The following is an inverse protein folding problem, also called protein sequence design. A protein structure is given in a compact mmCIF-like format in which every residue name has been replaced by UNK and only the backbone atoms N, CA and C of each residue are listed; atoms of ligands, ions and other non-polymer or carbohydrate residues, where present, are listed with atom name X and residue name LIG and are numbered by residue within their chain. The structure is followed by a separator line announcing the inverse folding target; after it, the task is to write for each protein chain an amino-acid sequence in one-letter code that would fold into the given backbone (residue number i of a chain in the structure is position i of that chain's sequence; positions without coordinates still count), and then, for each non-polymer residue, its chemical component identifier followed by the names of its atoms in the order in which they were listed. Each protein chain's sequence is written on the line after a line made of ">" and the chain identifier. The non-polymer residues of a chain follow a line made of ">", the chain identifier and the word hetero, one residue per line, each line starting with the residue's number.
data_IF_716933935810
#
_entry.id   IF_716933935810
#
_cell.length_a   1.000
_cell.length_b   1.000
_cell.length_c   1.000
_cell.angle_alpha   90.00
_cell.angle_beta   90.00
_cell.angle_gamma   90.00
#
_symmetry.space_group_name_H-M   'P 1'
#
loop_
_entity.id
_entity.type
_entity.pdbx_description
1 polymer ?
#
# COMPACT_ATOMS: atom_id res chain seq x y z
N UNK A 1 -0.19 17.98 14.56
CA UNK A 1 1.25 17.94 15.72
C UNK A 1 1.22 16.51 15.90
N UNK A 2 2.63 15.91 15.43
CA UNK A 2 2.63 14.45 15.88
C UNK A 2 3.51 14.57 17.14
N UNK A 3 3.37 14.12 18.47
CA UNK A 3 4.01 14.13 19.53
C UNK A 3 5.14 13.05 19.99
N UNK A 4 4.63 11.51 18.92
CA UNK A 4 5.14 10.30 18.93
C UNK A 4 6.01 10.00 18.18
N UNK A 5 5.90 10.28 17.01
CA UNK A 5 7.04 9.74 15.79
C UNK A 5 7.85 11.08 14.92
N UNK A 6 7.58 12.94 16.00
CA UNK A 6 8.18 13.71 15.05
C UNK A 6 9.38 13.45 14.77
N UNK A 7 10.27 12.77 15.19
CA UNK A 7 11.69 12.79 14.89
C UNK A 7 12.34 11.11 14.20
N UNK A 8 11.16 10.72 14.01
CA UNK A 8 11.82 8.90 13.12
C UNK A 8 11.68 9.68 11.23
N UNK A 9 12.17 8.31 11.53
CA UNK A 9 12.32 8.30 9.54
C UNK A 9 10.98 8.02 8.91
N UNK A 10 10.40 9.14 8.04
CA UNK A 10 9.53 9.10 7.25
C UNK A 10 9.43 8.39 5.96
N UNK A 11 8.65 7.61 5.48
CA UNK A 11 8.39 7.29 4.28
C UNK A 11 6.87 7.26 3.96
N UNK A 12 6.52 7.95 2.66
CA UNK A 12 5.23 8.13 2.38
C UNK A 12 5.30 7.17 0.90
N UNK A 13 4.25 6.61 1.09
CA UNK A 13 3.70 6.09 -0.60
C UNK A 13 2.94 6.30 -1.06
N UNK A 14 2.44 6.97 -2.18
CA UNK A 14 1.41 7.72 -2.65
C UNK A 14 0.87 5.97 -3.11
N UNK A 15 -0.72 5.79 -2.62
CA UNK A 15 -1.52 4.78 -3.31
C UNK A 15 -2.04 5.22 -5.36
N UNK A 16 -1.05 4.49 -5.85
CA UNK A 16 -1.62 4.45 -7.51
C UNK A 16 -2.23 3.38 -8.07
N UNK A 17 -2.09 1.93 -7.16
CA UNK A 17 -2.17 1.30 -7.58
C UNK A 17 -3.37 0.45 -7.95
N UNK A 18 -4.81 1.23 -7.40
CA UNK A 18 -5.96 0.66 -7.67
C UNK A 18 -6.65 -0.65 -7.18
N UNK A 19 -5.56 -1.20 -5.87
CA UNK A 19 -5.69 -2.77 -5.72
C UNK A 19 -5.54 -2.99 -4.39
N UNK A 20 -6.10 -2.32 -3.56
CA UNK A 20 -6.08 -2.37 -1.60
C UNK A 20 -4.20 -2.44 -1.26
N UNK A 21 -3.50 -2.51 -2.42
CA UNK A 21 -2.08 -3.17 -2.05
C UNK A 21 -2.34 -4.28 -2.19
N UNK A 22 -2.63 -5.59 -2.56
CA UNK A 22 -2.79 -6.74 -3.33
C UNK A 22 -2.23 -7.28 -4.30
N UNK A 23 -1.92 -6.25 -5.40
CA UNK A 23 -1.67 -6.94 -6.73
C UNK A 23 -0.73 -6.85 -7.23
N UNK A 24 -0.20 -7.83 -7.97
CA UNK A 24 1.04 -8.11 -8.57
C UNK A 24 0.79 -8.69 -9.79
N UNK A 25 0.36 -7.77 -10.86
CA UNK A 25 -0.18 -7.87 -11.90
C UNK A 25 -0.32 -6.80 -13.18
N UNK A 26 1.01 -7.00 -14.20
CA UNK A 26 1.23 -5.86 -14.56
C UNK A 26 -0.02 -5.70 -15.85
N UNK A 27 0.07 -4.65 -16.56
CA UNK A 27 -0.86 -4.71 -17.81
C UNK A 27 -0.60 -5.40 -18.45
N UNK A 28 -1.60 -6.23 -19.45
CA UNK A 28 -1.45 -6.73 -20.37
C UNK A 28 -2.42 -6.55 -22.22
N UNK A 29 -1.88 -5.45 -22.50
CA UNK A 29 -2.89 -5.44 -23.76
C UNK A 29 -3.07 -6.27 -24.54
N UNK A 30 -4.29 -6.37 -24.88
CA UNK A 30 -5.08 -6.19 -24.90
C UNK A 30 -6.09 -6.28 -24.27
N UNK A 31 -5.87 -7.25 -23.67
CA UNK A 31 -6.98 -8.05 -22.90
C UNK A 31 -6.92 -7.57 -21.35
N UNK A 32 -5.75 -6.42 -20.59
CA UNK A 32 -6.12 -6.02 -19.65
C UNK A 32 -5.55 -4.49 -19.65
N UNK A 33 -6.38 -3.40 -19.15
CA UNK A 33 -4.77 -1.85 -19.65
C UNK A 33 -4.40 -1.64 -18.33
N UNK A 34 -4.64 -1.71 -17.41
CA UNK A 34 -4.41 -1.20 -15.98
C UNK A 34 -3.39 -2.41 -15.67
N UNK A 35 -2.67 -1.98 -14.94
CA UNK A 35 -1.09 -2.73 -13.81
C UNK A 35 -2.07 -2.51 -12.10
N UNK A 36 -2.00 -3.67 -11.90
CA UNK A 36 -2.32 -3.83 -10.47
C UNK A 36 -1.25 -4.22 -9.78
N UNK A 37 -0.61 -3.67 -9.38
CA UNK A 37 1.01 -3.85 -8.56
C UNK A 37 1.32 -3.53 -7.01
N UNK A 38 0.15 -3.03 -6.43
CA UNK A 38 0.15 -2.56 -5.26
C UNK A 38 1.43 -3.40 -4.12
N UNK A 39 1.43 -4.23 -4.09
CA UNK A 39 1.73 -5.21 -3.59
C UNK A 39 3.56 -4.92 -3.80
N UNK A 40 3.51 -5.52 -5.23
CA UNK A 40 5.06 -5.32 -5.41
C UNK A 40 5.46 -3.86 -5.19
N UNK A 41 5.06 -2.85 -5.67
CA UNK A 41 5.32 -1.31 -5.02
C UNK A 41 6.17 -1.23 -3.74
N UNK A 42 5.04 -2.38 -3.08
CA UNK A 42 5.28 -2.25 -1.11
C UNK A 42 7.37 -3.04 -1.59
N UNK A 43 7.18 -4.22 -2.02
CA UNK A 43 8.49 -4.52 -2.43
C UNK A 43 9.72 -3.80 -3.22
N UNK A 44 9.66 -2.97 -3.88
CA UNK A 44 10.53 -2.47 -4.99
C UNK A 44 10.73 -1.37 -3.80
N UNK A 45 9.84 -0.40 -3.11
CA UNK A 45 10.53 0.49 -1.88
C UNK A 45 10.89 0.25 -0.40
N UNK A 46 10.32 -0.88 -0.10
CA UNK A 46 11.39 -1.54 1.20
C UNK A 46 13.00 -2.55 0.35
N UNK A 47 12.83 -2.81 -0.75
CA UNK A 47 14.17 -3.42 -1.09
C UNK A 47 15.10 -2.19 -1.83
N UNK A 48 14.43 -1.07 -1.96
CA UNK A 48 15.54 0.53 -2.41
C UNK A 48 15.65 0.54 -1.23
N UNK A 49 15.22 0.63 0.14
CA UNK A 49 15.18 1.17 1.08
C UNK A 49 16.53 0.38 1.96
N UNK A 50 16.49 -1.02 1.90
CA UNK A 50 17.52 -2.01 2.26
C UNK A 50 18.78 -1.76 1.44
N UNK A 51 18.61 -1.20 0.14
CA UNK A 51 20.11 -1.33 -0.74
C UNK A 51 20.76 -0.25 -0.81
N UNK A 52 19.89 0.56 0.06
CA UNK A 52 20.91 2.11 -0.22
C UNK A 52 21.10 2.28 1.29
N UNK A 53 22.55 2.45 1.14
CA UNK A 53 23.41 3.06 1.67
C UNK A 53 22.91 4.08 2.78
N UNK A 54 22.48 5.41 2.32
CA UNK A 54 21.90 6.55 2.17
C UNK A 54 21.10 6.27 3.47
N UNK A 55 19.93 5.57 3.73
CA UNK A 55 19.25 5.62 4.71
C UNK A 55 19.25 4.45 6.40
N UNK A 56 20.78 4.21 6.52
CA UNK A 56 20.68 3.13 7.52
C UNK A 56 19.48 2.22 7.46
N UNK A 57 18.87 1.83 6.90
CA UNK A 57 17.57 1.46 7.11
C UNK A 57 17.89 0.22 7.97
N UNK A 58 18.72 -0.65 7.32
CA UNK A 58 18.78 -1.75 8.14
C UNK A 58 19.46 -2.14 10.13
N UNK A 59 20.04 -0.85 10.08
CA UNK A 59 20.45 -0.25 11.57
C UNK A 59 19.19 0.07 12.35
N UNK A 60 17.70 -0.61 11.51
CA UNK A 60 16.37 0.58 12.47
C UNK A 60 16.34 -0.31 13.69
N UNK A 61 15.94 0.15 14.97
CA UNK A 61 15.51 -0.51 15.69
C UNK A 61 13.90 -0.79 15.90
N UNK A 62 13.13 -0.18 14.98
CA UNK A 62 11.93 -0.01 14.56
C UNK A 62 11.37 0.27 13.82
N UNK A 63 10.73 -0.53 13.22
CA UNK A 63 9.90 -0.30 11.79
C UNK A 63 8.59 -0.35 12.08
N UNK A 64 7.67 0.76 11.93
CA UNK A 64 6.48 0.68 11.46
C UNK A 64 5.64 1.11 10.18
N UNK A 65 4.84 -0.23 9.39
CA UNK A 65 4.09 -0.25 8.38
C UNK A 65 2.94 0.64 8.93
N UNK A 66 2.46 1.82 8.41
CA UNK A 66 1.21 2.36 8.56
C UNK A 66 0.59 2.23 7.22
N UNK A 67 -1.13 2.44 7.71
CA UNK A 67 -2.18 2.70 6.71
C UNK A 67 -3.31 2.92 6.81
N UNK A 68 -4.08 3.95 6.35
CA UNK A 68 -5.05 4.12 6.72
C UNK A 68 -5.71 4.00 5.30
N UNK A 69 -7.74 3.35 5.75
CA UNK A 69 -8.77 3.09 4.55
C UNK A 69 -7.59 2.15 4.03
N UNK A 70 -7.78 2.10 2.65
CA UNK A 70 -7.91 1.26 1.97
C UNK A 70 -5.76 0.55 2.06
N UNK A 71 -4.93 1.78 2.41
CA UNK A 71 -4.05 1.50 2.81
C UNK A 71 -3.47 0.69 4.55
N UNK A 72 -4.48 0.57 5.27
CA UNK A 72 -4.93 -0.16 6.33
C UNK A 72 -4.78 -1.75 6.19
N UNK A 73 -5.65 -2.31 4.70
CA UNK A 73 -5.89 -3.50 4.26
C UNK A 73 -4.67 -3.79 3.70
N UNK A 74 -3.44 -2.93 3.25
CA UNK A 74 -2.29 -2.88 2.72
C UNK A 74 -0.85 -3.24 3.57
N UNK A 75 -1.67 -2.76 4.75
CA UNK A 75 -0.63 -3.17 6.18
C UNK A 75 -1.36 -4.70 6.50
N UNK A 76 -2.44 -5.07 6.69
CA UNK A 76 -2.52 -6.25 7.06
C UNK A 76 -2.44 -7.71 6.02
N UNK A 77 -2.20 -7.00 4.32
CA UNK A 77 -2.21 -8.13 3.51
C UNK A 77 -0.42 -8.59 3.71
N UNK A 78 0.47 -7.46 4.00
CA UNK A 78 1.34 -7.48 3.17
C UNK A 78 2.58 -7.40 4.94
N UNK A 79 1.95 -6.95 5.52
CA UNK A 79 3.00 -7.19 7.04
C UNK A 79 4.30 -7.92 7.14
N UNK A 80 3.47 -9.48 7.24
CA UNK A 80 4.11 -10.73 7.55
C UNK A 80 5.38 -10.55 5.90
N UNK A 81 4.96 -10.15 5.10
CA UNK A 81 5.70 -10.59 3.69
C UNK A 81 6.73 -9.30 4.09
N UNK A 82 6.67 -8.69 4.34
CA UNK A 82 7.66 -7.13 4.72
C UNK A 82 8.59 -7.29 5.81
N UNK A 83 8.35 -8.26 6.57
CA UNK A 83 9.11 -8.40 8.40
C UNK A 83 9.89 -9.82 7.68
N UNK A 84 9.51 -10.83 7.09
CA UNK A 84 10.19 -11.50 6.26
C UNK A 84 11.21 -11.02 5.62
N UNK A 85 11.10 -9.91 4.85
CA UNK A 85 11.94 -9.56 3.62
C UNK A 85 13.11 -8.69 4.35
N UNK A 86 12.57 -7.85 5.44
CA UNK A 86 13.71 -7.16 6.52
C UNK A 86 14.40 -7.74 7.06
N UNK A 87 14.28 -9.33 7.41
CA UNK A 87 14.83 -10.38 8.24
C UNK A 87 15.76 -11.05 7.65
N UNK A 88 15.20 -11.52 6.62
CA UNK A 88 16.28 -12.27 5.43
C UNK A 88 17.04 -11.33 5.04
N UNK A 89 16.97 -9.67 4.86
CA UNK A 89 18.63 -8.85 4.19
C UNK A 89 19.17 -8.84 5.32
N UNK A 90 19.11 -9.74 6.78
CA UNK A 90 19.76 -9.27 8.62
C UNK A 90 19.57 -8.26 9.23
N UNK A 91 18.34 -7.34 9.04
CA UNK A 91 17.92 -6.61 10.16
C UNK A 91 17.51 -7.25 11.63
N UNK A 92 17.61 -7.01 12.16
CA UNK A 92 17.08 -7.05 13.74
C UNK A 92 15.93 -5.91 14.15
N UNK A 93 15.25 -5.10 13.87
CA UNK A 93 14.40 -4.15 13.97
C UNK A 93 13.34 -5.17 14.47
N UNK A 94 12.56 -4.72 15.18
CA UNK A 94 10.77 -4.70 15.52
C UNK A 94 10.44 -3.91 14.59
N UNK A 95 9.42 -5.41 14.34
CA UNK A 95 8.39 -4.77 12.72
C UNK A 95 7.04 -4.93 12.87
N UNK A 96 6.62 -3.90 12.78
CA UNK A 96 5.19 -3.91 13.49
C UNK A 96 3.98 -3.07 12.52
N UNK A 97 2.82 -3.68 12.50
CA UNK A 97 1.76 -2.85 11.39
C UNK A 97 1.08 -1.58 12.07
N UNK A 98 0.73 -0.58 11.74
CA UNK A 98 -0.23 -0.07 12.28
C UNK A 98 -1.59 -0.03 11.04
N UNK A 99 -2.67 -0.48 11.43
CA UNK A 99 -3.90 -0.29 10.31
C UNK A 99 -5.12 0.12 10.67
N UNK A 100 -5.16 1.67 10.73
CA UNK A 100 -5.99 2.42 10.58
C UNK A 100 -7.28 2.60 9.55
N UNK A 101 -8.21 2.40 10.43
CA UNK A 101 -9.90 1.85 9.53
C UNK A 101 -10.23 1.07 8.28
N UNK A 102 -9.73 0.05 8.40
CA UNK A 102 -9.38 -0.95 7.54
C UNK A 102 -9.96 -1.99 7.61
N UNK A 103 -10.57 -2.01 8.81
CA UNK A 103 -10.97 -3.24 9.65
C UNK A 103 -12.59 -3.55 8.93
N UNK A 104 -12.93 -3.93 7.46
CA UNK A 104 -14.28 -3.64 7.13
C UNK A 104 -15.09 -5.49 7.41
N UNK A 105 -15.80 -4.81 7.95
CA UNK A 105 -16.88 -6.45 8.20
C UNK A 105 -17.46 -6.76 6.74
N UNK A 106 -17.71 -7.94 6.66
CA UNK A 106 -19.13 -8.35 5.47
C UNK A 106 -20.12 -8.71 6.37
N UNK A 107 -21.08 -7.53 5.96
CA UNK A 107 -22.37 -7.42 6.46
C UNK A 107 -23.32 -7.23 5.00
N UNK A 108 -24.20 -7.92 5.06
CA UNK A 108 -25.74 -7.73 4.48
C UNK A 108 -25.83 -6.43 4.58
N UNK A 109 -25.92 -5.95 2.74
CA UNK A 109 -26.16 -4.95 2.84
C UNK A 109 -27.53 -4.44 3.06
N UNK A 110 -27.36 -3.41 3.82
CA UNK A 110 -28.71 -2.99 5.09
C UNK A 110 -29.38 -2.31 3.95
N UNK A 111 -29.59 -2.13 2.71
CA UNK A 111 -30.64 -1.54 1.87
C UNK A 111 -29.55 -1.49 0.27
N UNK A 112 -30.65 -2.69 -0.26
CA UNK A 112 -30.27 -3.34 -1.47
C UNK A 112 -30.48 -1.79 -1.92
N UNK A 113 -29.09 -1.13 -3.00
CA UNK A 113 -29.21 -0.07 -3.89
C UNK A 113 -30.40 -0.82 -5.25
N UNK A 114 -31.24 -0.43 -5.31
CA UNK A 114 -32.32 -0.33 -6.71
C UNK A 114 -31.45 -0.84 -8.05
N UNK A 115 -31.46 -1.81 -8.24
CA UNK A 115 -31.02 -2.45 -9.75
C UNK A 115 -31.44 -1.39 -10.76
N UNK A 116 -30.82 0.32 -11.08
CA UNK A 116 -31.45 1.00 -12.05
C UNK A 116 -30.66 2.18 -11.90
N UNK A 117 -29.98 2.29 -11.77
CA UNK A 117 -28.99 4.08 -11.32
C UNK A 117 -27.81 3.35 -12.12
N UNK A 118 -27.92 3.85 -13.71
CA UNK A 118 -26.70 3.70 -14.53
C UNK A 118 -26.25 4.97 -14.57
N UNK A 119 -24.91 5.10 -13.68
CA UNK A 119 -24.30 6.44 -13.45
C UNK A 119 -23.43 6.67 -15.34
N UNK A 120 -24.31 8.01 -15.68
CA UNK A 120 -23.72 8.10 -17.13
C UNK A 120 -22.47 8.87 -16.44
N UNK A 121 -21.12 7.54 -16.89
CA UNK A 121 -20.47 7.98 -17.71
C UNK A 121 -19.73 8.57 -18.83
N UNK A 122 -20.00 9.97 -18.23
CA UNK A 122 -19.60 11.09 -19.47
C UNK A 122 -18.16 11.16 -19.28
N UNK A 123 -17.40 10.90 -20.00
CA UNK A 123 -16.13 10.39 -20.72
C UNK A 123 -15.38 11.86 -20.58
N UNK A 124 -14.26 11.82 -19.34
CA UNK A 124 -13.43 13.30 -19.35
C UNK A 124 -12.04 12.63 -18.95
N UNK A 125 -11.56 12.27 -19.90
CA UNK A 125 -10.49 11.51 -20.05
C UNK A 125 -8.97 12.97 -20.10
N UNK A 126 -9.35 13.54 -18.77
CA UNK A 126 -7.90 14.19 -17.90
C UNK A 126 -6.20 12.95 -17.82
N UNK A 127 -6.17 13.04 -18.77
CA UNK A 127 -4.39 12.53 -18.65
C UNK A 127 -3.54 13.62 -17.76
N UNK A 128 -3.62 13.72 -16.57
CA UNK A 128 -2.42 13.80 -15.62
C UNK A 128 -1.58 13.22 -15.94
N UNK A 129 -0.32 13.46 -15.57
CA UNK A 129 0.53 12.79 -15.57
C UNK A 129 0.60 12.23 -14.28
N UNK A 130 0.64 10.24 -14.42
CA UNK A 130 0.61 9.37 -13.33
C UNK A 130 2.24 9.66 -13.27
N UNK A 131 2.72 10.12 -12.08
CA UNK A 131 4.06 10.00 -11.46
C UNK A 131 4.06 8.70 -10.35
N UNK A 132 4.50 7.30 -10.63
CA UNK A 132 4.81 6.90 -9.65
C UNK A 132 5.86 7.23 -8.98
#
# INVERSE_FOLDING_TARGET
>A
MNPYWWNANHVFIPYCSSDIWSGDSPARPPTMAMSFLGSRIIDEVIGELIRSPMYEFLDSKFILLAGSSAGAAGVMINLDRVAKMISDAGSTADVRGLADSGWIMDMDDHQQMPIGFSANSDKQSSSSPSSC
#
